data_IF_818991043222
#
_entry.id   IF_818991043222
#
_cell.length_a   1.000
_cell.length_b   1.000
_cell.length_c   1.000
_cell.angle_alpha   90.00
_cell.angle_beta   90.00
_cell.angle_gamma   90.00
#
_symmetry.space_group_name_H-M   'P 1'
#
loop_
_entity.id
_entity.type
_entity.pdbx_description
1 polymer ?
#
# COMPACT_ATOMS: atom_id res chain seq x y z
N UNK A 1 -20.67 8.77 3.71
CA UNK A 1 -19.94 10.00 3.20
C UNK A 1 -18.42 9.18 2.98
N UNK A 2 -18.53 8.82 1.55
CA UNK A 2 -17.13 8.59 0.78
C UNK A 2 -16.20 9.43 0.95
N UNK A 3 -15.30 9.71 1.89
CA UNK A 3 -14.20 10.17 2.34
C UNK A 3 -13.52 10.42 0.87
N UNK A 4 -13.47 10.88 0.06
CA UNK A 4 -12.23 11.03 -1.15
C UNK A 4 -11.11 11.82 -0.76
N UNK A 5 -10.16 10.91 -0.43
CA UNK A 5 -8.35 11.17 -0.24
C UNK A 5 -7.56 11.58 -1.04
N UNK A 6 -7.84 11.16 -2.45
CA UNK A 6 -7.57 11.90 -3.71
C UNK A 6 -8.17 12.36 -4.77
N UNK A 7 -7.25 13.19 -4.76
CA UNK A 7 -7.74 14.94 -5.69
C UNK A 7 -7.78 14.23 -7.13
N UNK A 8 -6.70 13.24 -7.19
CA UNK A 8 -6.47 13.08 -9.01
C UNK A 8 -6.50 11.65 -8.97
N UNK A 9 -6.66 10.94 -10.18
CA UNK A 9 -6.70 9.47 -10.11
C UNK A 9 -4.93 9.15 -10.20
N UNK A 10 -4.80 8.13 -9.33
CA UNK A 10 -3.34 7.68 -9.11
C UNK A 10 -3.02 6.80 -10.25
N UNK A 11 -2.04 6.89 -10.76
CA UNK A 11 -1.29 5.59 -11.67
C UNK A 11 -1.73 4.39 -11.34
N UNK A 12 -2.13 3.08 -11.69
CA UNK A 12 -1.95 2.05 -11.19
C UNK A 12 -0.32 1.36 -11.50
N UNK A 13 0.70 1.77 -12.48
CA UNK A 13 2.01 1.74 -12.33
C UNK A 13 2.59 2.03 -11.20
N UNK A 14 2.55 3.35 -10.37
CA UNK A 14 3.27 3.81 -9.64
C UNK A 14 2.89 2.32 -8.10
N UNK A 15 1.39 2.07 -8.24
CA UNK A 15 1.52 1.14 -6.68
C UNK A 15 2.14 -0.63 -7.48
N UNK A 16 1.89 -0.96 -8.76
CA UNK A 16 2.80 -2.07 -9.21
C UNK A 16 4.04 -2.02 -9.09
N UNK A 17 4.67 -1.10 -9.60
CA UNK A 17 6.35 -0.61 -9.52
C UNK A 17 6.91 -0.53 -8.27
N UNK A 18 6.05 -0.23 -7.16
CA UNK A 18 6.60 -0.61 -5.85
C UNK A 18 5.98 -1.95 -5.09
N UNK A 19 5.11 -2.86 -5.42
CA UNK A 19 4.97 -4.22 -5.43
C UNK A 19 5.96 -4.88 -6.06
N UNK A 20 6.55 -4.87 -7.18
CA UNK A 20 7.25 -5.60 -7.96
C UNK A 20 8.69 -5.59 -7.25
N UNK A 21 9.22 -4.37 -6.54
CA UNK A 21 10.04 -4.48 -6.21
C UNK A 21 9.97 -5.27 -3.73
N UNK A 22 9.01 -4.52 -3.63
CA UNK A 22 8.99 -5.26 -2.83
C UNK A 22 8.23 -6.52 -1.99
N UNK A 23 7.11 -7.03 -2.57
CA UNK A 23 6.10 -8.02 -2.59
C UNK A 23 6.77 -9.63 -3.17
N UNK A 24 5.82 -10.32 -2.80
CA UNK A 24 6.72 -11.94 -3.16
C UNK A 24 5.65 -11.62 -4.65
N UNK A 25 5.72 -11.94 -5.61
CA UNK A 25 4.50 -11.53 -6.45
C UNK A 25 4.56 -13.58 -6.75
N UNK A 26 3.46 -14.36 -7.27
CA UNK A 26 3.01 -15.45 -7.81
C UNK A 26 2.25 -15.34 -9.27
N UNK A 27 1.72 -16.11 -9.70
CA UNK A 27 1.08 -15.88 -11.24
C UNK A 27 -0.24 -14.98 -11.24
N UNK A 28 -1.06 -14.81 -10.18
CA UNK A 28 -1.93 -14.36 -9.62
C UNK A 28 -2.06 -12.75 -8.89
N UNK A 29 -1.13 -13.04 -8.17
CA UNK A 29 -1.13 -11.64 -6.79
C UNK A 29 -0.02 -11.68 -6.20
N UNK A 30 0.17 -10.00 -5.23
CA UNK A 30 1.24 -9.69 -4.76
C UNK A 30 0.71 -9.93 -3.24
N UNK A 31 1.68 -10.68 -2.51
CA UNK A 31 1.49 -10.86 -1.13
C UNK A 31 2.09 -9.54 -0.42
N UNK A 32 1.30 -8.77 -0.08
CA UNK A 32 1.39 -7.43 0.86
C UNK A 32 1.47 -8.04 2.38
N UNK A 33 2.64 -8.48 2.97
CA UNK A 33 2.55 -8.92 4.25
C UNK A 33 3.93 -8.38 5.19
N UNK A 34 3.71 -8.56 6.38
CA UNK A 34 5.28 -7.92 6.91
C UNK A 34 6.19 -7.61 6.69
N UNK A 35 7.01 -8.53 5.78
CA UNK A 35 8.07 -8.40 5.16
C UNK A 35 8.40 -7.90 3.72
N UNK A 36 7.52 -7.86 3.35
CA UNK A 36 7.28 -6.51 2.59
C UNK A 36 7.21 -5.02 2.73
N UNK A 37 6.22 -4.88 3.67
CA UNK A 37 6.83 -3.37 4.50
C UNK A 37 8.42 -3.39 5.42
N UNK A 38 8.77 -4.34 6.16
CA UNK A 38 9.99 -4.53 6.42
C UNK A 38 11.33 -4.28 5.41
N UNK A 39 11.07 -5.00 4.37
CA UNK A 39 11.59 -4.82 3.33
C UNK A 39 11.58 -3.52 2.41
N UNK A 40 11.04 -3.06 2.13
CA UNK A 40 10.34 -1.35 1.83
C UNK A 40 10.72 -0.24 2.82
N UNK A 41 11.07 -0.28 3.87
CA UNK A 41 11.65 0.31 4.91
C UNK A 41 12.93 0.41 4.81
N UNK A 42 13.91 -0.97 4.97
CA UNK A 42 14.66 -1.51 4.50
C UNK A 42 15.33 -0.74 3.61
N UNK A 43 15.42 -0.48 2.06
CA UNK A 43 15.78 -0.31 0.99
C UNK A 43 15.31 1.27 1.01
N UNK A 44 14.31 1.69 2.10
CA UNK A 44 13.90 3.69 1.56
C UNK A 44 12.98 3.65 0.81
N UNK A 45 12.48 2.73 -0.09
CA UNK A 45 11.46 2.73 -1.21
C UNK A 45 10.15 3.64 -0.68
N UNK A 46 9.95 3.53 0.24
CA UNK A 46 8.68 4.25 1.30
C UNK A 46 8.79 5.90 0.70
N UNK A 47 9.95 6.56 0.92
CA UNK A 47 10.04 7.98 0.99
C UNK A 47 10.06 8.31 -0.47
N UNK A 48 10.12 7.49 -1.82
CA UNK A 48 10.19 7.90 -2.71
C UNK A 48 8.31 7.77 -2.92
N UNK A 49 8.17 6.61 -2.91
CA UNK A 49 6.85 6.23 -3.05
C UNK A 49 5.90 7.47 -2.30
N UNK A 50 5.77 7.65 -1.23
CA UNK A 50 5.16 8.88 -0.43
C UNK A 50 5.64 10.05 -1.15
N UNK A 51 6.78 10.33 -1.50
CA UNK A 51 6.71 11.54 -2.31
C UNK A 51 6.19 11.66 -3.68
N UNK A 52 5.95 10.90 -4.53
CA UNK A 52 5.13 10.33 -5.69
C UNK A 52 4.06 10.43 -5.35
N UNK A 53 3.19 10.13 -4.41
CA UNK A 53 1.93 9.78 -4.11
C UNK A 53 1.39 11.54 -4.04
N UNK A 54 2.32 11.61 -3.44
CA UNK A 54 1.78 13.21 -2.55
C UNK A 54 1.15 14.44 -3.36
N UNK A 55 1.41 14.26 -4.72
CA UNK A 55 0.41 14.67 -5.88
C UNK A 55 -1.03 14.77 -5.82
N UNK A 56 -1.12 13.51 -5.41
CA UNK A 56 -2.53 12.83 -5.77
C UNK A 56 -3.42 13.10 -4.93
N UNK A 57 -2.69 13.69 -3.17
CA UNK A 57 -3.75 13.72 -2.39
C UNK A 57 -3.76 15.06 -2.54
N UNK A 58 -5.59 15.33 -1.58
CA UNK A 58 -5.61 16.19 -1.10
C UNK A 58 -4.73 16.89 -0.28
N UNK A 59 -4.50 18.48 -0.28
CA UNK A 59 -3.40 19.10 0.72
C UNK A 59 -3.92 18.81 2.23
N UNK A 60 -5.16 18.88 2.67
CA UNK A 60 -5.63 18.09 3.70
C UNK A 60 -5.41 16.90 4.33
N UNK A 61 -5.22 16.05 3.12
CA UNK A 61 -5.01 15.04 3.50
C UNK A 61 -3.74 14.36 3.34
N UNK A 62 -3.27 15.16 2.88
CA UNK A 62 -1.35 14.55 2.97
C UNK A 62 -0.89 14.23 3.86
N UNK A 63 -1.35 14.48 5.42
CA UNK A 63 -0.65 13.74 6.01
C UNK A 63 -0.68 12.48 6.66
N UNK A 64 -1.10 11.51 5.62
CA UNK A 64 -1.05 10.28 5.84
C UNK A 64 -0.11 9.46 5.43
N UNK A 65 0.45 10.25 4.29
CA UNK A 65 1.93 9.60 3.94
C UNK A 65 3.27 10.88 4.25
N UNK A 66 3.23 11.68 5.10
CA UNK A 66 3.99 12.70 5.25
C UNK A 66 4.69 12.31 7.01
N UNK A 67 3.64 11.78 7.61
CA UNK A 67 4.12 10.92 8.85
C UNK A 67 4.71 9.50 8.87
N UNK A 68 5.83 9.37 9.48
CA UNK A 68 6.08 7.83 9.46
C UNK A 68 5.45 6.47 9.49
N UNK A 69 5.57 5.74 8.58
CA UNK A 69 4.81 4.53 7.72
C UNK A 69 4.92 3.34 8.54
N UNK A 70 3.77 3.45 9.09
CA UNK A 70 3.36 2.13 9.66
C UNK A 70 3.20 0.96 9.28
N UNK A 71 3.50 -0.06 9.22
CA UNK A 71 2.25 -1.09 8.70
C UNK A 71 1.10 -1.25 7.92
N UNK A 72 0.02 -0.31 9.10
CA UNK A 72 -1.25 -0.12 9.21
C UNK A 72 -1.74 1.06 8.39
N UNK A 73 -0.66 2.04 8.37
CA UNK A 73 -0.51 3.35 7.56
C UNK A 73 -0.58 3.11 5.96
N UNK A 74 0.71 1.74 6.23
CA UNK A 74 1.29 1.56 4.71
C UNK A 74 -0.27 0.57 3.70
N UNK A 75 -0.91 0.00 4.46
CA UNK A 75 -1.40 -1.53 4.10
C UNK A 75 -2.80 -0.28 3.95
N UNK A 76 -3.25 0.56 4.60
CA UNK A 76 -4.35 1.36 3.75
C UNK A 76 -4.27 1.95 2.83
N UNK A 77 -3.02 3.03 2.80
CA UNK A 77 -2.72 3.65 1.20
C UNK A 77 -2.99 2.55 0.48
N UNK A 78 -2.24 1.46 0.01
CA UNK A 78 -2.27 0.46 -0.75
C UNK A 78 -3.75 0.33 -0.96
N UNK A 79 -4.63 -0.03 0.04
CA UNK A 79 -6.13 -0.78 -0.11
C UNK A 79 -7.11 0.43 -0.92
N UNK A 80 -6.60 1.88 -0.28
CA UNK A 80 -7.21 3.29 -0.71
C UNK A 80 -6.65 3.14 -2.51
N UNK A 81 -5.65 3.12 -2.56
CA UNK A 81 -4.93 2.73 -4.43
C UNK A 81 -5.80 2.03 -4.78
N UNK A 82 -5.96 0.74 -4.36
CA UNK A 82 -7.04 -0.42 -5.46
C UNK A 82 -8.13 0.15 -5.32
N UNK A 83 -8.73 0.59 -4.60
CA UNK A 83 -10.76 1.12 -4.11
C UNK A 83 -10.30 2.07 -5.15
N UNK A 84 -9.77 2.85 -5.21
CA UNK A 84 -10.16 3.45 -6.43
C UNK A 84 -9.44 3.49 -7.98
N UNK A 85 -8.76 2.72 -8.24
CA UNK A 85 -8.43 2.11 -9.34
C UNK A 85 -9.23 0.99 -9.68
N UNK A 86 -10.22 0.44 -8.99
CA UNK A 86 -10.73 -1.03 -8.65
C UNK A 86 -10.22 -2.29 -8.99
N UNK A 87 -8.81 -1.77 -8.30
CA UNK A 87 -8.03 -3.43 -8.46
C UNK A 87 -8.59 -3.92 -7.13
N UNK A 88 -8.65 -5.35 -7.95
CA UNK A 88 -8.82 -6.81 -7.10
C UNK A 88 -8.05 -6.78 -6.08
N UNK A 89 -8.56 -7.11 -4.41
CA UNK A 89 -7.85 -7.26 -3.71
C UNK A 89 -8.63 -7.83 -2.60
N UNK A 90 -7.90 -9.19 -2.14
CA UNK A 90 -8.36 -9.90 -0.55
C UNK A 90 -7.46 -9.52 0.57
N UNK A 91 -8.13 -10.19 1.84
CA UNK A 91 -7.44 -10.24 3.08
C UNK A 91 -7.07 -11.24 3.84
N UNK A 92 -6.30 -11.69 4.49
CA UNK A 92 -6.24 -13.17 5.49
C UNK A 92 -5.27 -12.18 6.41
N UNK A 93 -5.96 -13.06 7.61
CA UNK A 93 -5.20 -13.04 8.88
C UNK A 93 -4.41 -14.29 9.01
N UNK A 94 -3.22 -13.83 9.53
CA UNK A 94 -2.12 -14.43 9.90
C UNK A 94 -1.60 -14.54 11.31
N UNK A 95 -1.97 -15.64 12.30
CA UNK A 95 -1.12 -15.85 13.27
C UNK A 95 0.40 -16.36 13.45
N UNK A 96 1.40 -15.48 14.04
CA UNK A 96 2.43 -15.64 14.43
C UNK A 96 2.51 -15.60 16.14
N UNK A 97 2.80 -16.66 16.69
CA UNK A 97 2.99 -16.31 18.40
C UNK A 97 2.07 -15.69 18.67
N UNK A 98 0.98 -15.59 18.71
CA UNK A 98 -0.93 -15.83 19.27
C UNK A 98 -0.70 -14.31 18.58
N UNK A 99 0.43 -13.33 17.79
CA UNK A 99 0.40 -12.15 17.61
C UNK A 99 -0.55 -12.18 15.90
N UNK A 100 -1.49 -11.58 16.15
CA UNK A 100 -2.12 -11.49 14.52
C UNK A 100 -2.04 -10.47 13.62
N UNK A 101 -1.22 -10.34 12.27
CA UNK A 101 -1.11 -9.59 11.28
C UNK A 101 -2.47 -9.78 10.05
N UNK A 102 -2.46 -8.56 9.47
CA UNK A 102 -3.40 -8.65 8.09
C UNK A 102 -2.55 -8.95 7.10
N UNK A 103 -2.90 -9.70 6.14
CA UNK A 103 -1.93 -10.20 5.44
C UNK A 103 -3.03 -9.86 4.21
N UNK A 104 -2.63 -8.61 2.58
CA UNK A 104 -3.50 -8.19 1.67
C UNK A 104 -3.06 -9.21 0.27
N UNK A 105 -3.84 -9.52 -0.14
CA UNK A 105 -3.78 -10.13 -1.77
C UNK A 105 -3.89 -9.11 -2.50
N UNK A 106 -3.10 -8.85 -3.89
CA UNK A 106 -3.56 -7.80 -4.40
C UNK A 106 -3.62 -8.32 -5.85
N UNK A 107 -4.85 -8.45 -6.63
CA UNK A 107 -4.51 -8.97 -7.75
C UNK A 107 -3.98 -8.34 -9.11
N UNK A 108 -3.42 -8.67 -10.35
CA UNK A 108 -3.31 -7.65 -11.40
C UNK A 108 -3.54 -8.93 -12.56
#
# INVERSE_FOLDING_TARGET
MINQIFKYPVPNELLFNLLDKICLKTDSYYLVDMNAYRKMIFHKYNDNFCNELKEYYYVGKSFYITRKMTYKSFTNVVRQICKINTILFTSQMKYNESKYNIDYLIYY
#
